data_IF_454850257115
#
_entry.id   IF_454850257115
#
_cell.length_a   1.000
_cell.length_b   1.000
_cell.length_c   1.000
_cell.angle_alpha   90.00
_cell.angle_beta   90.00
_cell.angle_gamma   90.00
#
_symmetry.space_group_name_H-M   'P 1'
#
loop_
_entity.id
_entity.type
_entity.pdbx_description
1 polymer ?
#
# COMPACT_ATOMS: atom_id res chain seq x y z
N UNK A 1 -20.78 1.78 -7.39
CA UNK A 1 -19.73 2.25 -6.30
C UNK A 1 -18.79 0.88 -6.54
N UNK A 2 -18.11 0.62 -7.40
CA UNK A 2 -17.09 -0.53 -7.66
C UNK A 2 -15.24 -0.56 -7.60
N UNK A 3 -14.77 0.56 -7.42
CA UNK A 3 -13.81 1.18 -7.15
C UNK A 3 -13.08 1.43 -5.55
N UNK A 4 -13.84 1.62 -4.89
CA UNK A 4 -13.24 1.83 -3.25
C UNK A 4 -14.01 1.51 -2.01
N UNK A 5 -13.97 1.25 -0.87
CA UNK A 5 -14.49 1.13 0.51
C UNK A 5 -15.54 2.17 1.08
N UNK A 6 -16.81 1.63 1.47
CA UNK A 6 -17.11 2.38 2.16
C UNK A 6 -15.98 3.48 3.34
N UNK A 7 -16.37 4.64 3.40
CA UNK A 7 -15.40 5.27 4.68
C UNK A 7 -15.58 4.99 5.45
N UNK A 8 -16.27 3.92 6.49
CA UNK A 8 -15.74 3.33 7.92
C UNK A 8 -14.54 1.95 8.21
N UNK A 9 -14.47 1.54 6.60
CA UNK A 9 -13.24 0.94 6.59
C UNK A 9 -12.12 1.48 6.42
N UNK A 10 -12.15 2.76 5.71
CA UNK A 10 -10.78 3.36 5.56
C UNK A 10 -10.15 4.42 6.98
N UNK A 11 -11.39 4.15 8.24
CA UNK A 11 -11.12 5.26 9.38
C UNK A 11 -11.24 3.66 10.42
N UNK A 12 -10.85 2.70 10.10
CA UNK A 12 -10.43 1.83 11.55
C UNK A 12 -9.76 1.91 11.74
N UNK A 13 -9.18 2.43 13.35
CA UNK A 13 -7.97 2.84 14.00
C UNK A 13 -6.62 2.05 13.58
N UNK A 14 -6.53 1.10 13.61
CA UNK A 14 -5.57 -0.16 13.07
C UNK A 14 -4.89 0.07 11.53
N UNK A 15 -5.81 0.45 10.75
CA UNK A 15 -5.50 0.87 9.59
C UNK A 15 -4.77 2.49 9.47
N UNK A 16 -5.45 2.89 10.18
CA UNK A 16 -5.04 4.79 10.28
C UNK A 16 -3.64 4.29 10.68
N UNK A 17 -3.22 3.57 12.06
CA UNK A 17 -2.32 3.56 12.83
C UNK A 17 -1.05 2.96 11.51
N UNK A 18 -1.57 1.74 11.04
CA UNK A 18 -0.31 1.00 10.10
C UNK A 18 0.16 2.53 9.10
N UNK A 19 -0.75 2.74 8.45
CA UNK A 19 -0.45 3.87 7.49
C UNK A 19 0.36 4.93 7.96
N UNK A 20 0.34 5.73 9.46
CA UNK A 20 0.29 6.82 9.91
C UNK A 20 2.10 6.06 10.24
N UNK A 21 2.29 4.94 10.38
CA UNK A 21 3.72 4.19 11.07
C UNK A 21 4.54 3.96 9.71
N UNK A 22 3.46 3.74 8.50
CA UNK A 22 4.54 3.33 7.47
C UNK A 22 4.90 4.83 7.04
N UNK A 23 4.22 6.02 6.81
CA UNK A 23 4.71 7.73 6.93
C UNK A 23 5.17 8.10 7.42
N UNK A 24 5.65 7.83 8.85
CA UNK A 24 6.44 8.06 9.81
C UNK A 24 8.22 7.44 9.40
N UNK A 25 8.06 6.48 8.78
CA UNK A 25 9.23 5.09 8.73
C UNK A 25 9.48 5.81 7.36
N UNK A 26 8.84 5.99 5.96
CA UNK A 26 9.25 6.92 4.92
C UNK A 26 10.07 8.33 4.73
N UNK A 27 9.46 8.92 6.03
CA UNK A 27 9.79 10.34 6.31
C UNK A 27 11.64 10.19 7.50
N UNK A 28 11.09 9.21 7.91
CA UNK A 28 12.71 8.91 9.14
C UNK A 28 13.71 8.65 7.44
N UNK A 29 13.26 7.51 6.82
CA UNK A 29 14.03 7.05 5.78
C UNK A 29 14.54 8.23 4.85
N UNK A 30 13.67 9.12 4.31
CA UNK A 30 14.35 10.14 3.21
C UNK A 30 15.39 11.27 4.37
N UNK A 31 15.51 10.83 5.51
CA UNK A 31 16.54 11.45 6.38
C UNK A 31 18.22 10.78 6.67
N UNK A 32 17.59 9.60 6.98
CA UNK A 32 18.73 8.21 7.34
C UNK A 32 19.11 8.22 6.00
N UNK A 33 18.60 7.68 4.92
CA UNK A 33 19.23 7.06 3.38
C UNK A 33 18.79 8.21 2.54
N UNK A 34 19.49 8.99 2.23
CA UNK A 34 19.18 10.62 1.22
C UNK A 34 18.88 9.59 -0.01
N UNK A 35 18.15 9.53 -1.07
CA UNK A 35 18.36 9.33 -2.21
C UNK A 35 17.75 10.65 -2.98
N UNK A 36 18.27 10.57 -4.49
CA UNK A 36 17.67 11.45 -5.25
C UNK A 36 16.41 11.53 -5.37
N UNK A 37 15.61 10.27 -5.94
CA UNK A 37 14.30 10.56 -5.87
C UNK A 37 13.22 10.41 -4.43
N UNK A 38 14.09 10.23 -3.53
CA UNK A 38 13.15 10.01 -1.90
C UNK A 38 12.88 10.95 -0.94
N UNK A 39 11.78 12.21 -1.47
CA UNK A 39 11.18 13.42 -0.67
C UNK A 39 9.94 12.87 0.30
N UNK A 40 10.05 14.15 0.30
CA UNK A 40 8.22 13.69 1.60
C UNK A 40 6.96 13.86 0.76
N UNK A 41 6.84 14.70 -0.28
CA UNK A 41 5.75 14.69 -0.91
C UNK A 41 5.71 13.58 -1.78
N UNK A 42 6.65 13.10 -2.63
CA UNK A 42 6.34 11.58 -3.32
C UNK A 42 5.58 10.42 -2.37
N UNK A 43 6.16 10.36 -1.29
CA UNK A 43 6.42 9.69 -0.59
C UNK A 43 4.51 9.84 0.70
N UNK A 44 4.55 10.56 -0.04
CA UNK A 44 2.64 11.19 0.91
C UNK A 44 1.87 10.89 -0.51
N UNK A 45 2.14 11.26 -1.31
CA UNK A 45 1.14 10.64 -2.44
C UNK A 45 0.96 9.54 -2.28
N UNK A 46 1.96 8.72 -3.06
CA UNK A 46 2.28 7.31 -3.03
C UNK A 46 1.57 6.47 -1.66
N UNK A 47 1.60 6.96 -0.41
CA UNK A 47 1.15 6.26 0.33
C UNK A 47 -0.27 6.81 0.44
N UNK A 48 -0.49 7.48 0.14
CA UNK A 48 -2.11 8.22 0.29
C UNK A 48 -3.01 6.80 -0.34
N UNK A 49 -2.21 6.49 -2.25
CA UNK A 49 -2.60 6.32 -3.31
C UNK A 49 -3.01 4.69 -2.79
N UNK A 50 -1.77 4.18 -1.71
CA UNK A 50 -1.10 2.34 -2.34
C UNK A 50 -2.75 2.17 -0.91
N UNK A 51 -2.61 2.99 0.12
CA UNK A 51 -4.29 3.02 1.40
C UNK A 51 -5.24 2.79 0.33
N UNK A 52 -5.72 3.63 0.09
CA UNK A 52 -6.80 3.55 -1.42
C UNK A 52 -7.21 2.39 -2.15
N UNK A 53 -5.75 2.03 -3.00
CA UNK A 53 -6.24 0.94 -3.69
C UNK A 53 -5.55 -0.27 -3.72
N UNK A 54 -4.34 -0.62 -2.60
CA UNK A 54 -4.00 -1.54 -2.82
C UNK A 54 -4.50 -2.82 -2.01
N UNK A 55 -5.46 -2.61 -0.80
CA UNK A 55 -6.53 -3.37 -0.45
C UNK A 55 -7.25 -4.19 -1.52
N UNK A 56 -7.96 -2.85 -2.37
CA UNK A 56 -9.13 -3.37 -3.92
C UNK A 56 -8.32 -4.17 -4.28
N UNK A 57 -6.92 -3.85 -4.69
CA UNK A 57 -6.15 -4.40 -5.70
C UNK A 57 -5.84 -6.15 -5.67
N UNK A 58 -5.77 -6.30 -4.55
CA UNK A 58 -5.65 -7.63 -4.08
C UNK A 58 -6.67 -8.19 -3.63
N UNK A 59 -8.01 -7.88 -4.12
CA UNK A 59 -9.48 -8.56 -3.95
C UNK A 59 -9.53 -8.73 -5.24
N UNK A 60 -9.19 -7.77 -5.93
CA UNK A 60 -9.73 -8.42 -7.15
C UNK A 60 -9.17 -9.59 -8.13
N UNK A 61 -8.13 -9.57 -7.22
CA UNK A 61 -6.95 -10.80 -7.70
C UNK A 61 -7.57 -12.01 -7.20
N UNK A 62 -7.76 -12.02 -5.47
CA UNK A 62 -8.07 -13.20 -4.89
C UNK A 62 -9.71 -13.45 -5.09
N UNK A 63 -10.51 -12.45 -5.65
CA UNK A 63 -11.88 -12.82 -5.55
C UNK A 63 -12.27 -13.33 -7.41
N UNK A 64 -10.85 -12.88 -7.71
CA UNK A 64 -11.19 -13.50 -9.02
C UNK A 64 -12.24 -12.35 -10.23
N UNK A 65 -12.29 -11.49 -10.03
CA UNK A 65 -12.88 -10.37 -10.49
C UNK A 65 -12.45 -9.74 -11.98
N UNK A 66 -12.27 -10.40 -12.40
CA UNK A 66 -11.50 -10.88 -14.02
C UNK A 66 -11.42 -9.56 -15.06
N UNK A 67 -13.22 -8.86 -14.76
CA UNK A 67 -13.96 -7.82 -15.02
C UNK A 67 -12.94 -6.44 -15.16
N UNK A 68 -12.28 -6.16 -13.92
CA UNK A 68 -11.45 -5.10 -13.23
C UNK A 68 -10.13 -5.11 -13.12
N UNK A 69 -9.40 -6.13 -14.10
CA UNK A 69 -8.24 -6.21 -14.07
C UNK A 69 -7.50 -5.43 -14.77
N UNK A 70 -7.99 -4.84 -16.19
CA UNK A 70 -7.53 -3.32 -16.78
C UNK A 70 -7.40 -2.46 -15.82
N UNK A 71 -8.74 -2.14 -14.91
CA UNK A 71 -8.78 -1.19 -14.17
C UNK A 71 -8.10 -1.04 -12.48
N UNK A 72 -7.66 -2.65 -12.56
CA UNK A 72 -6.83 -3.23 -11.23
C UNK A 72 -5.03 -3.12 -11.47
N UNK A 73 -5.03 -3.14 -12.51
CA UNK A 73 -3.43 -3.35 -13.31
C UNK A 73 -3.06 -1.80 -13.68
N UNK A 74 -3.96 -0.69 -13.98
CA UNK A 74 -4.03 0.57 -14.09
C UNK A 74 -3.57 1.32 -12.92
N UNK A 75 -4.73 0.66 -11.81
CA UNK A 75 -4.45 1.17 -10.65
C UNK A 75 -2.88 1.30 -9.65
N UNK A 76 -2.91 -0.29 -9.77
CA UNK A 76 -1.70 -1.02 -9.11
C UNK A 76 0.10 -0.03 -9.82
N UNK A 77 -0.30 0.15 -11.10
CA UNK A 77 1.09 0.51 -11.76
C UNK A 77 0.80 2.32 -11.25
N UNK A 78 -0.12 2.53 -11.53
CA UNK A 78 -0.88 4.07 -11.61
C UNK A 78 0.14 4.43 -9.80
N UNK A 79 -0.27 3.81 -9.44
CA UNK A 79 0.20 3.99 -7.80
C UNK A 79 1.64 3.57 -7.56
N UNK A 80 2.37 2.54 -7.94
CA UNK A 80 3.79 2.11 -7.89
C UNK A 80 4.63 2.81 -8.58
N UNK A 81 4.17 3.51 -9.65
CA UNK A 81 5.38 4.34 -10.77
C UNK A 81 4.22 5.10 -11.22
N UNK A 82 3.82 5.17 -11.62
CA UNK A 82 2.78 6.35 -12.76
C UNK A 82 2.70 7.62 -12.04
N UNK A 83 2.26 7.79 -10.59
CA UNK A 83 2.49 8.87 -9.90
C UNK A 83 3.88 9.28 -9.67
N UNK A 84 4.55 8.56 -9.51
CA UNK A 84 5.73 8.84 -9.11
C UNK A 84 6.91 9.10 -10.90
N UNK A 85 6.46 8.72 -11.46
CA UNK A 85 7.57 8.93 -12.99
C UNK A 85 6.51 10.32 -13.30
N UNK A 86 5.26 10.45 -12.92
CA UNK A 86 4.61 11.88 -12.76
C UNK A 86 5.26 12.95 -12.03
N UNK A 87 5.59 12.86 -10.97
CA UNK A 87 5.69 13.88 -10.01
C UNK A 87 7.26 14.32 -10.49
N UNK A 88 8.23 13.05 -10.58
CA UNK A 88 9.41 13.40 -11.30
C UNK A 88 9.69 14.39 -12.04
N UNK A 89 9.07 13.98 -13.39
CA UNK A 89 9.05 14.62 -14.66
C UNK A 89 8.81 15.90 -14.31
N UNK A 90 8.31 16.82 -13.41
CA UNK A 90 8.17 17.71 -12.89
C UNK A 90 9.05 18.23 -12.33
N UNK A 91 9.45 17.96 -11.35
CA UNK A 91 10.30 18.16 -9.92
C UNK A 91 12.18 17.73 -10.37
N UNK A 92 12.18 16.64 -11.07
CA UNK A 92 13.74 16.72 -12.03
C UNK A 92 14.07 15.03 -12.43
N UNK A 93 13.68 15.24 -13.83
CA UNK A 93 13.67 14.57 -14.61
C UNK A 93 14.91 13.65 -14.74
N UNK A 94 16.53 14.23 -14.19
CA UNK A 94 17.51 13.19 -13.67
C UNK A 94 17.31 11.96 -13.06
N UNK A 95 17.24 12.17 -12.13
CA UNK A 95 16.43 12.04 -11.00
C UNK A 95 15.68 10.90 -11.18
N UNK A 96 14.31 10.72 -11.86
CA UNK A 96 13.32 10.03 -12.41
C UNK A 96 14.23 9.10 -13.64
N UNK A 97 14.98 9.39 -14.47
CA UNK A 97 15.59 8.75 -15.47
C UNK A 97 16.94 7.51 -14.08
N UNK A 98 17.57 8.36 -13.65
CA UNK A 98 18.48 7.24 -12.06
C UNK A 98 17.56 6.13 -11.40
N UNK A 99 16.85 6.68 -11.26
CA UNK A 99 16.14 5.99 -10.12
C UNK A 99 14.57 5.02 -10.09
N UNK A 100 14.22 5.45 -11.59
CA UNK A 100 12.84 4.70 -11.69
C UNK A 100 12.62 3.29 -11.45
N UNK A 101 13.62 2.80 -12.02
CA UNK A 101 13.89 1.49 -12.24
C UNK A 101 13.77 0.80 -10.81
N UNK A 102 14.68 1.49 -10.00
CA UNK A 102 14.97 1.11 -8.88
C UNK A 102 13.13 0.98 -7.78
N UNK A 103 13.18 2.73 -8.21
CA UNK A 103 11.62 2.43 -7.53
C UNK A 103 10.26 1.52 -7.95
N UNK A 104 10.17 1.34 -8.94
CA UNK A 104 8.87 0.11 -9.33
C UNK A 104 9.19 -1.03 -8.73
N UNK A 105 10.19 -1.79 -8.17
CA UNK A 105 10.30 -2.52 -7.87
C UNK A 105 10.13 -3.02 -6.22
N UNK A 106 10.54 -1.52 -5.70
CA UNK A 106 10.21 -1.34 -3.79
C UNK A 106 9.30 -0.81 -3.50
N UNK A 107 8.49 0.11 -4.53
CA UNK A 107 7.18 0.47 -4.73
C UNK A 107 5.99 -0.62 -4.67
N UNK A 108 6.63 -1.53 -5.39
CA UNK A 108 5.33 -2.58 -5.72
C UNK A 108 5.61 -3.55 -4.87
N UNK A 109 6.97 -3.73 -3.86
CA UNK A 109 6.56 -4.84 -2.64
C UNK A 109 6.18 -3.97 -1.48
N UNK A 110 5.96 -2.93 -1.81
CA UNK A 110 5.26 -2.29 -0.43
C UNK A 110 4.32 -2.38 -0.34
N UNK A 111 3.58 -1.69 -1.93
CA UNK A 111 2.21 -2.05 -2.22
C UNK A 111 1.69 -3.36 -2.23
N UNK A 112 2.17 -4.69 -1.87
CA UNK A 112 2.21 -5.65 -1.79
C UNK A 112 1.67 -5.68 -0.56
N UNK A 113 2.65 -5.46 0.31
CA UNK A 113 2.88 -6.02 1.87
C UNK A 113 1.38 -4.73 2.11
N UNK A 114 1.02 -3.72 1.55
CA UNK A 114 0.57 -2.83 2.62
C UNK A 114 -0.96 -3.30 2.29
N UNK A 115 -1.35 -4.15 0.55
CA UNK A 115 -2.23 -4.45 0.55
C UNK A 115 -2.87 -5.84 1.66
N UNK A 116 -1.61 -6.46 1.53
CA UNK A 116 -2.22 -7.57 2.33
C UNK A 116 -2.51 -7.77 4.21
N UNK A 117 -1.87 -6.26 4.81
CA UNK A 117 -2.20 -5.82 5.86
C UNK A 117 -3.25 -5.47 6.11
N UNK A 118 -4.13 -4.26 5.35
CA UNK A 118 -5.30 -3.59 4.53
C UNK A 118 -6.37 -4.25 4.49
N UNK A 119 -5.88 -5.84 4.00
CA UNK A 119 -6.94 -6.75 3.53
C UNK A 119 -7.86 -7.10 4.62
N UNK A 120 -7.09 -6.97 5.74
CA UNK A 120 -8.30 -8.01 6.79
C UNK A 120 -8.96 -6.71 7.15
N UNK A 121 -10.40 -7.36 7.38
CA UNK A 121 -11.41 -6.02 7.96
C UNK A 121 -12.06 -5.98 9.27
N UNK A 122 -11.82 -7.16 9.66
CA UNK A 122 -11.74 -7.03 11.06
C UNK A 122 -11.26 -5.78 11.95
N UNK A 123 -11.87 -5.76 13.49
CA UNK A 123 -11.01 -5.35 14.80
C UNK A 123 -9.60 -5.87 14.72
N UNK A 124 -9.07 -5.29 15.85
CA UNK A 124 -7.83 -5.84 16.42
C UNK A 124 -8.31 -7.15 17.35
N UNK A 125 -9.05 -6.64 17.98
CA UNK A 125 -10.08 -7.74 19.18
C UNK A 125 -10.27 -9.03 18.80
N UNK A 126 -10.94 -8.87 16.66
CA UNK A 126 -11.11 -9.96 16.77
C UNK A 126 -10.36 -11.00 15.86
N UNK A 127 -9.55 -10.02 15.41
CA UNK A 127 -7.97 -11.05 15.02
C UNK A 127 -7.58 -11.56 15.99
N UNK A 128 -6.98 -10.83 17.69
CA UNK A 128 -6.75 -11.68 18.35
C UNK A 128 -6.94 -12.79 18.66
N UNK A 129 -8.64 -12.85 18.67
CA UNK A 129 -9.42 -13.78 19.00
C UNK A 129 -9.23 -15.08 18.10
N UNK A 130 -9.57 -14.45 16.92
CA UNK A 130 -9.07 -15.59 15.83
C UNK A 130 -7.77 -16.30 16.15
N UNK A 131 -6.47 -15.76 16.29
CA UNK A 131 -5.29 -16.25 16.32
C UNK A 131 -5.51 -16.93 17.48
N UNK A 132 -5.60 -16.71 18.57
CA UNK A 132 -5.81 -17.32 19.76
C UNK A 132 -6.32 -18.78 19.99
N UNK A 133 -7.80 -18.85 19.17
CA UNK A 133 -8.45 -20.08 18.66
C UNK A 133 -7.62 -21.05 17.53
N UNK A 134 -6.65 -20.40 16.80
CA UNK A 134 -6.03 -21.17 16.17
C UNK A 134 -4.82 -22.15 16.82
N UNK A 135 -4.10 -20.96 18.01
CA UNK A 135 -3.35 -21.84 18.64
C UNK A 135 -4.15 -22.92 19.37
N UNK A 136 -5.22 -22.30 20.31
CA UNK A 136 -5.52 -23.69 20.86
C UNK A 136 -6.15 -24.91 20.11
N UNK A 137 -6.20 -24.79 19.20
CA UNK A 137 -6.40 -25.83 18.04
C UNK A 137 -5.80 -26.46 17.55
N UNK A 138 -4.21 -25.72 17.52
CA UNK A 138 -3.15 -26.68 16.94
C UNK A 138 -2.84 -27.48 18.34
N UNK A 139 -2.81 -26.96 18.93
CA UNK A 139 -2.09 -27.64 20.72
C UNK A 139 -3.20 -28.70 21.29
N UNK A 140 -4.31 -29.16 20.52
CA UNK A 140 -5.39 -29.94 20.92
C UNK A 140 -5.36 -31.16 19.74
N UNK A 141 -4.55 -31.70 18.99
CA UNK A 141 -4.26 -31.93 17.80
C UNK A 141 -2.33 -32.90 18.27
#
# INVERSE_FOLDING_TARGET
MIFLYDLPEYLRPWKLATLLLGITLLIVGSFVTPAPDWDIPISLIMAALAYLTAPWSLRVILERRWRLWPAMLFATWFTVDGCYALYWYFVDPYALALMRDVNFPASLSLYGMCGVVWLYRGSLSELLAEVRGLFAKAGSR
#
